data_IF_595329912827
#
_entry.id   IF_595329912827
#
_cell.length_a   1.000
_cell.length_b   1.000
_cell.length_c   1.000
_cell.angle_alpha   90.00
_cell.angle_beta   90.00
_cell.angle_gamma   90.00
#
_symmetry.space_group_name_H-M   'P 1'
#
loop_
_entity.id
_entity.type
_entity.pdbx_description
1 polymer ?
#
# COMPACT_ATOMS: atom_id res chain seq x y z
N UNK A 1 -6.16 3.44 -17.98
CA UNK A 1 -6.80 3.74 -16.76
C UNK A 1 -5.37 3.13 -15.98
N UNK A 2 -5.69 4.17 -14.91
CA UNK A 2 -4.33 4.14 -14.12
C UNK A 2 -5.15 2.86 -12.95
N UNK A 3 -3.92 1.81 -12.22
CA UNK A 3 -3.99 1.06 -11.69
C UNK A 3 -3.30 1.24 -10.32
N UNK A 4 -4.03 1.23 -9.27
CA UNK A 4 -3.43 1.13 -7.58
C UNK A 4 -3.41 -0.12 -7.33
N UNK A 5 -2.21 -0.17 -6.80
CA UNK A 5 -2.10 -1.85 -5.76
C UNK A 5 -1.78 -1.39 -4.25
N UNK A 6 -2.54 -1.92 -3.73
CA UNK A 6 -2.38 -1.84 -1.78
C UNK A 6 -2.37 -3.30 -1.79
N UNK A 7 -1.08 -3.90 -1.82
CA UNK A 7 -1.05 -5.74 -0.85
C UNK A 7 -1.07 -5.55 0.09
N UNK A 8 -0.96 -4.82 1.25
CA UNK A 8 -1.41 -4.84 2.91
C UNK A 8 -2.34 -3.50 3.60
N UNK A 9 -3.75 -3.69 2.62
CA UNK A 9 -4.49 -2.38 3.40
C UNK A 9 -4.61 -2.66 4.79
N UNK A 10 -5.21 -1.69 5.35
CA UNK A 10 -5.32 -1.32 6.63
C UNK A 10 -6.78 -0.45 7.29
N UNK A 11 -7.19 -0.88 8.20
CA UNK A 11 -8.44 0.19 8.27
C UNK A 11 -7.63 0.98 9.45
N UNK A 12 -7.55 2.13 9.15
CA UNK A 12 -6.58 3.12 9.94
C UNK A 12 -7.67 3.95 10.60
N UNK A 13 -6.94 3.66 11.98
CA UNK A 13 -7.96 4.16 13.09
C UNK A 13 -7.99 5.20 14.00
N UNK A 14 -7.62 6.26 14.40
CA UNK A 14 -7.68 7.46 14.73
C UNK A 14 -8.00 7.61 16.44
N UNK A 15 -7.32 7.67 17.40
CA UNK A 15 -7.53 8.09 18.80
C UNK A 15 -6.96 9.46 19.11
N UNK A 16 -7.39 10.29 19.08
CA UNK A 16 -7.14 11.88 19.63
C UNK A 16 -7.52 11.48 21.38
N UNK A 17 -6.51 12.00 21.89
CA UNK A 17 -6.17 11.94 23.02
C UNK A 17 -5.66 13.44 23.55
N UNK A 18 -5.86 14.06 24.78
CA UNK A 18 -5.47 14.99 25.44
C UNK A 18 -3.68 14.73 26.17
N UNK A 19 -4.40 13.66 26.38
CA UNK A 19 -2.89 12.75 26.81
C UNK A 19 -3.00 11.06 27.09
N UNK A 20 -1.43 10.86 26.59
CA UNK A 20 -1.82 9.37 26.72
C UNK A 20 -1.23 8.72 27.35
N UNK A 21 -1.75 7.98 28.34
CA UNK A 21 -1.12 7.19 29.73
C UNK A 21 -0.85 5.87 29.74
N UNK A 22 0.54 5.56 29.75
CA UNK A 22 0.64 4.27 30.08
C UNK A 22 0.25 3.48 31.25
N UNK A 23 -0.06 2.12 31.35
CA UNK A 23 -0.40 1.27 32.62
C UNK A 23 -1.80 1.64 33.36
N UNK A 24 -2.79 2.34 32.42
CA UNK A 24 -4.35 2.76 32.85
C UNK A 24 -4.77 2.74 31.31
N UNK A 25 -6.12 3.30 32.23
CA UNK A 25 -7.20 3.33 30.95
C UNK A 25 -7.49 4.69 30.62
N UNK A 26 -6.99 4.39 28.87
CA UNK A 26 -7.06 6.05 28.16
C UNK A 26 -8.89 5.94 27.45
N UNK A 27 -9.58 6.94 27.83
CA UNK A 27 -10.93 6.71 26.99
C UNK A 27 -10.81 7.74 26.15
N UNK A 28 -11.46 7.37 24.89
CA UNK A 28 -11.46 8.14 23.50
C UNK A 28 -13.21 8.79 23.51
N UNK A 29 -12.64 10.07 23.34
CA UNK A 29 -14.03 10.46 23.43
C UNK A 29 -14.72 10.27 21.70
N UNK A 30 -13.61 10.35 20.59
CA UNK A 30 -14.05 10.62 19.37
C UNK A 30 -13.28 9.36 18.84
N UNK A 31 -13.50 8.49 17.83
CA UNK A 31 -12.61 8.13 16.92
C UNK A 31 -12.90 7.94 15.22
N UNK A 32 -12.24 8.30 14.61
CA UNK A 32 -11.93 8.32 13.14
C UNK A 32 -11.51 6.74 12.68
N UNK A 33 -12.59 6.08 11.52
CA UNK A 33 -11.54 4.98 10.98
C UNK A 33 -11.93 5.16 9.35
N UNK A 34 -10.58 4.78 8.60
CA UNK A 34 -10.92 5.23 7.09
C UNK A 34 -10.04 4.07 6.59
N UNK A 35 -10.23 3.67 5.31
CA UNK A 35 -9.63 2.68 4.67
C UNK A 35 -7.93 3.24 4.04
N UNK A 36 -7.25 2.60 4.69
CA UNK A 36 -6.12 2.67 5.09
C UNK A 36 -5.24 2.20 4.04
N UNK A 37 -3.68 2.47 3.75
CA UNK A 37 -2.88 2.41 3.30
C UNK A 37 -1.94 2.76 2.08
N UNK A 38 -0.24 3.25 1.97
CA UNK A 38 -0.13 3.88 0.66
C UNK A 38 -0.82 4.29 0.01
N UNK A 39 -1.09 2.86 -1.08
CA UNK A 39 -1.76 2.54 -2.55
C UNK A 39 -3.38 3.27 -2.56
N UNK A 40 -4.05 3.24 -1.24
CA UNK A 40 -5.57 3.78 -1.20
C UNK A 40 -5.55 4.99 -1.27
N UNK A 41 -4.46 5.86 -0.29
CA UNK A 41 -4.06 7.21 0.09
C UNK A 41 -4.31 7.82 -1.90
N UNK A 42 -3.53 7.12 -3.20
CA UNK A 42 -3.12 7.15 -4.33
C UNK A 42 -4.57 7.55 -5.07
N UNK A 43 -5.36 6.27 -4.45
CA UNK A 43 -6.01 5.38 -5.36
C UNK A 43 -7.71 7.19 -5.11
N UNK A 44 -7.73 7.40 -4.04
CA UNK A 44 -8.23 8.49 -3.09
C UNK A 44 -8.00 10.18 -3.77
N UNK A 45 -6.61 10.34 -3.93
CA UNK A 45 -6.26 11.30 -4.08
C UNK A 45 -6.32 11.69 -6.16
N UNK A 46 -6.23 10.58 -7.14
CA UNK A 46 -6.09 10.29 -8.42
C UNK A 46 -7.93 10.81 -8.29
N UNK A 47 -8.86 10.09 -7.74
CA UNK A 47 -10.36 9.99 -7.53
C UNK A 47 -10.81 11.20 -7.55
N UNK A 48 -10.06 12.19 -6.85
CA UNK A 48 -10.51 13.50 -6.38
C UNK A 48 -9.97 14.54 -7.19
N UNK A 49 -8.37 14.21 -7.94
CA UNK A 49 -8.49 14.87 -9.31
C UNK A 49 -9.26 14.51 -10.84
N UNK A 50 -10.61 13.99 -10.26
CA UNK A 50 -11.48 13.29 -11.42
C UNK A 50 -10.90 12.05 -12.45
N UNK A 51 -10.32 11.61 -12.38
CA UNK A 51 -9.20 10.44 -12.93
C UNK A 51 -9.91 9.21 -11.89
N UNK A 52 -10.39 7.88 -13.47
CA UNK A 52 -10.86 7.10 -13.14
C UNK A 52 -9.76 6.27 -12.64
N UNK A 53 -9.94 5.52 -11.61
CA UNK A 53 -8.93 4.68 -11.04
C UNK A 53 -9.48 3.06 -10.74
N UNK A 54 -8.59 2.08 -11.37
CA UNK A 54 -8.71 0.95 -10.34
C UNK A 54 -7.76 0.48 -9.36
N UNK A 55 -8.71 0.12 -8.60
CA UNK A 55 -7.84 0.12 -7.26
C UNK A 55 -8.05 -1.73 -6.86
N UNK A 56 -6.73 -2.15 -6.16
CA UNK A 56 -6.63 -3.55 -5.99
C UNK A 56 -5.56 -3.78 -5.29
N UNK A 57 -5.59 -5.11 -4.87
CA UNK A 57 -4.67 -5.36 -4.17
C UNK A 57 -5.56 -6.57 -2.85
N UNK A 58 -4.85 -6.69 -2.13
CA UNK A 58 -5.75 -8.06 -1.05
C UNK A 58 -6.74 -7.86 -0.31
N UNK A 59 -8.10 -7.91 0.18
CA UNK A 59 -9.21 -7.87 1.36
C UNK A 59 -9.26 -9.44 1.50
N UNK A 60 -9.84 -9.18 2.89
CA UNK A 60 -10.23 -10.59 3.60
C UNK A 60 -11.59 -9.82 4.41
N UNK A 61 -12.08 -11.06 5.16
CA UNK A 61 -12.99 -10.56 5.99
C UNK A 61 -13.54 -9.45 6.58
N UNK A 62 -14.27 -8.98 7.25
CA UNK A 62 -15.01 -8.01 7.90
C UNK A 62 -14.07 -6.73 7.61
N UNK A 63 -13.29 -6.51 7.96
CA UNK A 63 -12.33 -5.42 7.39
C UNK A 63 -12.25 -5.25 6.46
N UNK A 64 -11.69 -6.06 5.63
CA UNK A 64 -11.46 -5.95 4.27
C UNK A 64 -13.04 -5.11 2.97
N UNK A 65 -14.51 -5.93 3.96
CA UNK A 65 -15.31 -5.22 3.39
C UNK A 65 -15.63 -3.48 3.80
N UNK A 66 -15.36 -3.72 5.05
CA UNK A 66 -15.38 -1.92 5.40
C UNK A 66 -14.57 -1.04 4.06
N UNK A 67 -13.09 -1.68 3.83
CA UNK A 67 -12.52 -1.17 2.94
C UNK A 67 -13.33 -0.72 1.93
N UNK A 68 -13.96 -1.69 1.18
CA UNK A 68 -14.72 -1.81 -0.19
C UNK A 68 -15.75 -0.60 0.05
N UNK A 69 -16.78 -0.55 1.42
CA UNK A 69 -17.86 -0.06 1.44
C UNK A 69 -17.19 1.78 1.71
N UNK A 70 -15.82 1.85 2.19
CA UNK A 70 -15.17 3.13 2.43
C UNK A 70 -14.37 3.92 1.04
N UNK A 71 -14.57 3.42 0.21
CA UNK A 71 -13.58 3.58 -1.19
C UNK A 71 -15.12 3.85 -2.30
N UNK A 72 -16.09 3.85 -1.98
CA UNK A 72 -17.23 3.34 -3.15
C UNK A 72 -17.43 4.55 -3.34
N UNK A 73 -16.90 4.45 -4.53
CA UNK A 73 -17.39 6.58 -5.65
C UNK A 73 -17.54 5.62 -7.03
N UNK A 74 -18.35 6.30 -7.92
CA UNK A 74 -18.71 6.34 -9.22
C UNK A 74 -17.13 6.20 -10.15
N UNK A 75 -15.83 6.83 -9.41
CA UNK A 75 -14.35 6.90 -10.65
C UNK A 75 -13.43 5.80 -9.74
N UNK A 76 -14.34 4.96 -8.66
CA UNK A 76 -13.09 4.35 -8.51
C UNK A 76 -14.04 3.03 -9.01
N UNK A 77 -13.29 1.76 -9.37
CA UNK A 77 -13.83 0.87 -9.92
C UNK A 77 -12.66 -0.42 -9.18
N UNK A 78 -13.50 -0.83 -8.43
CA UNK A 78 -13.07 -2.18 -7.27
C UNK A 78 -12.72 -3.39 -7.88
N UNK A 79 -11.45 -4.05 -7.79
CA UNK A 79 -10.63 -4.97 -8.24
C UNK A 79 -10.01 -5.91 -7.11
N UNK A 80 -10.29 -5.58 -5.71
CA UNK A 80 -9.63 -6.38 -5.00
C UNK A 80 -9.50 -8.02 -4.93
N UNK A 81 -8.94 -8.67 -5.18
CA UNK A 81 -8.68 -10.31 -4.70
C UNK A 81 -8.92 -10.49 -3.26
N UNK A 82 -9.59 -11.46 -2.86
CA UNK A 82 -9.89 -12.06 -1.67
C UNK A 82 -9.25 -12.82 -1.52
N UNK A 83 -9.22 -12.65 0.12
CA UNK A 83 -7.97 -13.63 0.55
C UNK A 83 -8.52 -14.33 1.69
N UNK A 84 -8.42 -15.33 2.39
CA UNK A 84 -9.04 -16.35 3.45
C UNK A 84 -9.02 -15.34 4.76
N UNK A 85 -7.73 -14.61 4.75
CA UNK A 85 -6.82 -13.64 5.88
C UNK A 85 -7.66 -12.53 6.38
N UNK A 86 -7.65 -12.42 7.31
CA UNK A 86 -8.57 -10.94 7.85
C UNK A 86 -7.58 -9.71 7.19
N UNK A 87 -8.03 -8.75 6.77
CA UNK A 87 -7.59 -7.45 6.81
C UNK A 87 -6.93 -6.88 8.33
N UNK A 88 -6.06 -6.05 8.01
CA UNK A 88 -5.44 -5.62 9.06
C UNK A 88 -5.84 -4.31 9.83
N UNK A 89 -5.36 -3.92 10.90
CA UNK A 89 -6.05 -2.64 11.46
C UNK A 89 -4.55 -2.08 11.58
N UNK A 90 -4.62 -0.69 11.42
CA UNK A 90 -3.59 0.37 12.02
C UNK A 90 -3.88 1.52 12.96
N UNK A 91 -3.48 2.00 13.98
CA UNK A 91 -3.89 2.85 14.79
C UNK A 91 -2.94 3.77 15.40
N UNK A 92 -3.40 4.88 15.24
CA UNK A 92 -2.98 6.10 15.99
C UNK A 92 -3.52 6.65 16.63
N UNK A 93 -2.57 6.75 17.59
CA UNK A 93 -2.74 7.60 18.99
C UNK A 93 -2.24 9.11 19.17
N UNK A 94 -3.00 9.93 18.70
CA UNK A 94 -2.50 11.04 18.66
C UNK A 94 -2.69 12.09 20.03
N UNK A 95 -1.77 12.53 20.75
CA UNK A 95 -1.41 13.11 21.74
C UNK A 95 -0.33 14.24 21.67
N UNK A 96 -0.53 15.08 22.79
CA UNK A 96 0.33 15.81 23.09
C UNK A 96 0.90 16.94 21.97
N UNK A 97 0.39 16.62 20.82
CA UNK A 97 0.99 17.51 19.22
C UNK A 97 1.77 16.23 18.83
N UNK A 98 1.87 14.78 19.25
CA UNK A 98 2.73 13.96 18.98
C UNK A 98 1.67 12.71 18.30
N UNK A 99 2.63 11.65 17.46
CA UNK A 99 1.49 10.90 16.83
C UNK A 99 2.05 9.25 17.56
N UNK A 100 1.55 8.24 18.33
CA UNK A 100 2.07 6.98 18.64
C UNK A 100 1.09 6.06 17.75
N UNK A 101 1.95 4.85 17.11
CA UNK A 101 1.29 4.18 16.18
C UNK A 101 1.23 2.16 16.71
N UNK A 102 0.41 1.83 16.06
CA UNK A 102 0.75 0.23 16.56
C UNK A 102 -0.05 -0.12 15.15
N UNK A 103 0.62 -0.68 14.74
CA UNK A 103 0.77 -1.54 13.31
C UNK A 103 0.58 -2.86 13.61
N UNK A 104 -0.54 -3.37 12.87
CA UNK A 104 -0.48 -5.20 12.55
C UNK A 104 0.20 -5.02 11.56
N UNK A 105 0.66 -6.36 11.70
CA UNK A 105 1.53 -6.97 10.16
C UNK A 105 0.71 -7.33 9.32
N UNK A 106 -0.81 -7.49 9.22
CA UNK A 106 -1.21 -7.76 8.38
C UNK A 106 -1.61 -9.60 7.84
N UNK A 107 -2.27 -10.23 7.40
CA UNK A 107 -2.74 -11.65 7.01
C UNK A 107 -1.37 -12.15 6.14
N UNK A 108 -1.53 -13.40 6.50
CA UNK A 108 -0.30 -13.89 6.04
C UNK A 108 -0.57 -14.40 4.40
N UNK A 109 -0.39 -14.26 3.27
CA UNK A 109 -1.39 -14.69 2.13
C UNK A 109 -0.27 -16.46 1.66
N UNK A 110 -1.16 -17.07 1.66
CA UNK A 110 -1.34 -18.42 1.06
C UNK A 110 -0.41 -18.01 -0.41
N UNK A 111 0.43 -19.12 -1.40
CA UNK A 111 0.83 -19.22 -2.39
C UNK A 111 -0.21 -19.32 -3.36
N UNK A 112 -0.88 -20.00 -3.08
CA UNK A 112 -2.06 -19.96 -4.21
C UNK A 112 -2.61 -19.09 -4.33
N UNK A 113 -2.67 -18.00 -3.13
CA UNK A 113 -3.29 -17.08 -3.19
C UNK A 113 -2.68 -15.63 -4.42
N UNK A 114 -1.44 -16.39 -4.31
CA UNK A 114 -0.27 -14.99 -4.54
C UNK A 114 -0.27 -15.22 -5.96
N UNK A 115 -0.53 -16.33 -6.35
CA UNK A 115 -0.29 -17.05 -7.74
C UNK A 115 -1.81 -16.56 -8.89
N UNK A 116 -2.89 -16.92 -7.93
CA UNK A 116 -4.03 -16.36 -8.45
C UNK A 116 -4.66 -15.11 -8.51
N UNK A 117 -3.15 -14.53 -7.91
CA UNK A 117 -3.19 -12.95 -7.98
C UNK A 117 -2.57 -12.45 -9.17
N UNK A 118 -1.66 -13.03 -8.84
CA UNK A 118 -0.79 -12.35 -10.85
C UNK A 118 -1.41 -12.96 -11.42
N UNK A 119 -2.33 -13.95 -11.59
CA UNK A 119 -3.64 -14.32 -13.20
C UNK A 119 -4.41 -13.13 -12.73
N UNK A 120 -4.80 -12.82 -11.55
CA UNK A 120 -6.26 -10.92 -11.63
C UNK A 120 -5.30 -10.21 -11.64
N UNK A 121 -4.27 -9.60 -11.82
CA UNK A 121 -3.71 -8.78 -12.53
C UNK A 121 -2.97 -8.73 -13.85
N UNK A 122 -3.04 -9.80 -14.77
CA UNK A 122 -3.00 -10.18 -16.19
C UNK A 122 -4.44 -9.66 -16.61
N UNK A 123 -5.47 -9.88 -15.95
CA UNK A 123 -6.38 -9.33 -16.50
C UNK A 123 -7.05 -7.73 -16.25
N UNK A 124 -6.64 -7.04 -14.97
CA UNK A 124 -6.64 -5.60 -15.26
C UNK A 124 -5.68 -5.15 -16.16
N UNK A 125 -4.49 -5.81 -16.25
CA UNK A 125 -3.63 -4.73 -17.21
C UNK A 125 -4.56 -4.67 -18.66
N UNK A 126 -5.13 -5.19 -18.95
CA UNK A 126 -5.87 -5.16 -20.29
C UNK A 126 -6.27 -3.88 -20.35
N UNK A 127 -6.83 -3.01 -19.05
CA UNK A 127 -7.41 -2.09 -19.15
C UNK A 127 -6.46 -0.91 -18.20
N UNK A 128 -5.25 -1.17 -18.34
CA UNK A 128 -4.40 -0.41 -17.52
C UNK A 128 -3.01 0.10 -18.59
N UNK A 129 -2.90 1.25 -18.19
CA UNK A 129 -1.81 2.31 -18.82
C UNK A 129 -0.79 2.58 -17.92
N UNK A 130 -0.89 2.78 -16.87
CA UNK A 130 -0.10 2.76 -15.34
C UNK A 130 -0.19 2.74 -14.62
N UNK A 131 0.54 1.28 -13.46
CA UNK A 131 0.08 0.94 -12.71
C UNK A 131 1.40 1.36 -11.44
N UNK A 132 0.17 1.94 -10.37
CA UNK A 132 1.09 2.13 -9.03
C UNK A 132 1.21 1.28 -8.12
N UNK A 133 2.24 0.91 -7.73
CA UNK A 133 2.20 -0.18 -6.87
C UNK A 133 2.69 0.75 -5.59
N UNK A 134 2.25 1.03 -4.43
CA UNK A 134 2.32 1.59 -2.90
C UNK A 134 2.64 0.52 -1.46
N UNK A 135 3.08 1.01 -1.05
CA UNK A 135 3.27 0.41 0.72
C UNK A 135 4.24 -0.97 0.63
N UNK A 136 3.89 -1.69 1.93
CA UNK A 136 4.46 -2.65 2.30
C UNK A 136 3.94 -3.82 1.88
N UNK A 137 4.67 -5.33 1.67
CA UNK A 137 4.34 -6.66 1.46
C UNK A 137 3.78 -7.15 2.54
N UNK A 138 2.53 -7.66 2.66
CA UNK A 138 1.91 -8.48 3.67
C UNK A 138 3.13 -9.75 3.91
N UNK A 139 2.87 -10.73 4.72
CA UNK A 139 3.70 -11.95 5.12
C UNK A 139 2.93 -13.20 4.11
N UNK A 140 3.72 -13.89 3.76
CA UNK A 140 3.41 -14.82 2.62
C UNK A 140 4.29 -14.43 1.38
N UNK A 141 4.41 -13.67 0.80
CA UNK A 141 4.91 -12.84 -0.37
C UNK A 141 6.91 -12.69 -0.14
N UNK A 142 7.53 -13.18 -1.22
CA UNK A 142 8.93 -13.43 -1.23
C UNK A 142 8.92 -11.39 -1.42
N UNK A 143 10.12 -10.91 -1.14
CA UNK A 143 10.44 -9.46 -1.10
C UNK A 143 10.47 -9.20 -2.46
N UNK A 144 10.84 -10.06 -3.58
CA UNK A 144 11.03 -10.34 -4.89
C UNK A 144 9.37 -9.90 -5.51
N UNK A 145 8.53 -9.81 -4.52
CA UNK A 145 7.07 -10.11 -5.17
C UNK A 145 6.45 -8.90 -6.07
N UNK A 146 7.12 -7.62 -5.79
CA UNK A 146 7.33 -6.43 -7.05
C UNK A 146 7.82 -6.52 -7.55
N UNK A 147 8.96 -7.52 -7.53
CA UNK A 147 9.72 -7.43 -9.34
C UNK A 147 9.18 -8.24 -10.04
N UNK A 148 8.08 -9.53 -9.63
CA UNK A 148 7.04 -10.18 -10.66
C UNK A 148 6.01 -9.64 -11.22
N UNK A 149 5.71 -8.26 -10.33
CA UNK A 149 4.51 -7.65 -10.87
C UNK A 149 5.11 -6.17 -11.91
N UNK A 150 6.09 -6.01 -11.59
CA UNK A 150 6.95 -4.79 -12.31
C UNK A 150 7.41 -5.76 -14.32
N UNK A 151 7.77 -6.71 -13.99
CA UNK A 151 8.05 -7.86 -14.65
C UNK A 151 6.80 -7.84 -15.82
N UNK A 152 5.78 -8.34 -14.86
CA UNK A 152 4.35 -9.32 -15.95
C UNK A 152 3.57 -7.44 -16.44
N UNK A 153 4.07 -5.94 -15.68
CA UNK A 153 3.21 -5.02 -16.22
C UNK A 153 4.09 -4.30 -17.79
N UNK A 154 5.55 -5.29 -17.66
CA UNK A 154 6.66 -4.53 -18.63
C UNK A 154 6.06 -5.09 -19.50
N UNK A 155 5.93 -6.68 -19.56
CA UNK A 155 5.27 -7.56 -20.59
C UNK A 155 3.76 -7.42 -21.31
N UNK A 156 3.19 -6.70 -20.89
CA UNK A 156 2.49 -5.31 -21.48
C UNK A 156 2.39 -4.26 -21.80
N UNK A 157 3.47 -3.81 -21.74
CA UNK A 157 3.75 -2.37 -22.13
C UNK A 157 2.99 -1.66 -20.87
N UNK A 158 2.86 -1.60 -20.06
CA UNK A 158 2.39 -1.09 -18.81
C UNK A 158 3.53 0.00 -18.04
N UNK A 159 3.26 1.31 -17.89
CA UNK A 159 4.42 1.74 -17.14
C UNK A 159 4.04 1.79 -15.66
N UNK A 160 5.19 1.48 -14.85
CA UNK A 160 4.75 1.09 -13.47
C UNK A 160 5.85 2.45 -12.76
N UNK A 161 5.03 2.86 -11.47
CA UNK A 161 5.63 3.05 -9.98
C UNK A 161 5.55 2.55 -9.30
N UNK A 162 6.56 2.55 -8.46
CA UNK A 162 6.78 1.89 -6.81
C UNK A 162 7.37 2.76 -6.10
N UNK A 163 6.36 2.96 -4.68
CA UNK A 163 6.52 3.53 -3.55
C UNK A 163 6.34 2.38 -2.65
N UNK A 164 7.95 2.06 -2.47
CA UNK A 164 7.81 0.90 -1.35
C UNK A 164 9.65 1.16 -0.79
N UNK A 165 9.47 0.15 0.34
CA UNK A 165 11.10 0.32 1.21
C UNK A 165 11.95 -1.06 1.43
N UNK A 166 12.33 -0.53 2.35
CA UNK A 166 13.51 -1.95 3.00
C UNK A 166 13.71 -2.95 1.75
N UNK A 167 14.12 -4.02 2.04
CA UNK A 167 14.21 -4.94 1.00
C UNK A 167 13.68 -5.19 0.10
N UNK A 168 12.35 -5.18 0.19
CA UNK A 168 11.39 -4.94 -0.87
C UNK A 168 11.95 -4.07 -2.79
N UNK A 169 11.98 -3.15 -1.98
CA UNK A 169 12.37 -2.03 -3.13
C UNK A 169 14.02 -2.38 -3.42
N UNK A 170 14.99 -2.77 -2.70
CA UNK A 170 16.12 -3.17 -2.76
C UNK A 170 15.97 -4.30 -4.15
N UNK A 171 15.49 -5.53 -3.70
CA UNK A 171 15.33 -6.62 -4.69
C UNK A 171 14.86 -5.80 -6.20
N UNK A 172 13.38 -5.57 -6.01
CA UNK A 172 13.19 -4.40 -7.41
C UNK A 172 14.59 -3.80 -8.14
N UNK A 173 15.78 -3.27 -7.48
CA UNK A 173 16.15 -2.14 -7.90
C UNK A 173 17.83 -2.89 -8.24
N UNK A 174 18.08 -3.91 -7.73
CA UNK A 174 19.01 -5.08 -8.32
C UNK A 174 18.80 -5.64 -9.46
N UNK A 175 17.20 -6.38 -9.62
CA UNK A 175 16.62 -7.18 -10.53
C UNK A 175 17.09 -6.53 -11.46
N UNK A 176 16.68 -7.23 -12.86
CA UNK A 176 16.62 -6.78 -14.55
C UNK A 176 15.44 -6.32 -14.80
N UNK A 177 14.58 -6.33 -13.49
CA UNK A 177 13.09 -5.21 -14.37
C UNK A 177 12.91 -4.53 -13.25
N UNK A 178 13.11 -3.17 -14.08
CA UNK A 178 13.13 -1.82 -13.33
C UNK A 178 11.81 -1.22 -13.47
N UNK A 179 11.57 -0.71 -12.39
CA UNK A 179 10.06 0.13 -12.71
C UNK A 179 10.51 1.62 -13.66
N UNK A 180 9.33 2.34 -14.32
CA UNK A 180 9.73 3.11 -14.78
C UNK A 180 10.10 4.52 -13.87
N UNK A 181 9.73 4.39 -12.86
CA UNK A 181 9.70 5.61 -11.62
C UNK A 181 9.85 4.81 -9.97
N UNK A 182 10.58 5.02 -9.42
CA UNK A 182 10.48 4.82 -7.99
C UNK A 182 10.28 6.33 -7.29
N UNK A 183 10.07 6.11 -6.10
CA UNK A 183 9.31 7.07 -4.93
C UNK A 183 10.49 7.41 -3.71
N UNK A 184 11.72 7.33 -3.48
CA UNK A 184 11.58 6.65 -1.80
C UNK A 184 11.33 8.55 -1.33
N UNK A 185 11.58 8.31 0.16
CA UNK A 185 12.03 9.39 0.47
C UNK A 185 13.33 9.90 1.06
N UNK A 186 13.93 10.77 2.02
CA UNK A 186 15.30 10.54 1.97
C UNK A 186 15.63 9.44 3.35
N UNK A 187 15.12 9.28 3.76
CA UNK A 187 15.48 8.16 4.88
C UNK A 187 15.64 6.64 3.80
N UNK A 188 14.49 6.48 3.58
CA UNK A 188 14.25 5.25 2.67
C UNK A 188 15.33 5.19 1.33
N UNK A 189 16.17 6.24 0.71
CA UNK A 189 16.99 6.55 -0.13
C UNK A 189 18.55 6.67 0.50
N UNK A 190 18.21 6.96 1.83
CA UNK A 190 19.63 6.83 2.61
C UNK A 190 19.93 5.52 3.52
N UNK A 191 19.49 4.62 3.01
CA UNK A 191 18.96 3.28 3.54
C UNK A 191 19.66 2.32 2.42
N UNK A 192 18.70 2.77 1.27
CA UNK A 192 19.20 2.32 -0.19
C UNK A 192 20.91 2.62 -0.69
N UNK A 193 21.38 3.81 -0.30
CA UNK A 193 22.91 3.76 -0.85
C UNK A 193 23.50 3.87 0.40
N UNK A 194 23.03 2.99 1.39
CA UNK A 194 23.79 3.02 2.86
C UNK A 194 25.10 4.51 3.07
N UNK A 195 24.29 5.42 3.00
CA UNK A 195 24.72 6.58 3.14
C UNK A 195 23.66 7.82 3.39
N UNK A 196 24.05 8.66 4.76
CA UNK A 196 23.13 9.10 5.02
C UNK A 196 22.74 10.90 3.85
N UNK A 197 21.50 10.89 3.55
CA UNK A 197 21.22 11.83 2.17
C UNK A 197 20.75 12.70 3.48
N UNK A 198 21.01 14.12 3.28
CA UNK A 198 21.32 15.67 4.01
C UNK A 198 20.54 16.16 2.74
N UNK A 199 20.69 15.88 1.84
CA UNK A 199 19.97 17.47 0.75
C UNK A 199 19.45 16.30 -0.74
N UNK A 200 17.60 16.90 -0.75
CA UNK A 200 17.12 16.45 -2.25
C UNK A 200 17.49 17.07 -3.25
N UNK A 201 18.52 17.28 -3.48
CA UNK A 201 19.70 17.87 -4.61
C UNK A 201 20.61 17.06 -5.26
N UNK A 202 20.49 15.24 -4.97
CA UNK A 202 20.88 14.22 -5.54
C UNK A 202 20.59 14.16 -7.47
N UNK A 203 21.18 15.00 -7.82
CA UNK A 203 20.75 15.39 -9.87
C UNK A 203 22.13 14.12 -10.33
N UNK A 204 21.94 13.01 -11.11
CA UNK A 204 22.79 12.75 -11.34
C UNK A 204 22.38 13.11 -13.15
#
# INVERSE_FOLDING_TARGET
MILTLTLNPSVDISYPLDQFNLDTVNRVSQTSKTAGGKGLNVTRVLSEFGEDVIASGFLGGALGQYIEEQIETTRIKQAFFKIKGETRNCIAILHEGQQTEILEKGPTIELKESEEFKSHLLKLFKETDVAVMSGSLPKGLNTDYYTDIVRLAKEQGILTILDSSGQSLEEVLISNEKPTVIKPNIDELSQLLNYKVTNCLLYT
#
